data_IF_482590041649
#
_entry.id   IF_482590041649
#
_cell.length_a   1.000
_cell.length_b   1.000
_cell.length_c   1.000
_cell.angle_alpha   90.00
_cell.angle_beta   90.00
_cell.angle_gamma   90.00
#
_symmetry.space_group_name_H-M   'P 1'
#
loop_
_entity.id
_entity.type
_entity.pdbx_description
1 polymer ?
#
# COMPACT_ATOMS: atom_id res chain seq x y z
N UNK A 1 8.64 -3.52 36.68
CA UNK A 1 8.35 -4.70 36.35
C UNK A 1 8.23 -4.76 35.23
N UNK A 2 9.22 -5.67 34.91
CA UNK A 2 9.72 -5.73 33.45
C UNK A 2 8.74 -6.69 33.18
N UNK A 3 7.70 -7.04 31.90
CA UNK A 3 7.06 -7.91 31.71
C UNK A 3 7.76 -9.17 31.14
N UNK A 4 7.62 -10.31 30.90
CA UNK A 4 8.24 -11.27 30.27
C UNK A 4 7.11 -12.29 29.61
N UNK A 5 7.68 -12.22 27.98
CA UNK A 5 7.00 -12.43 27.48
C UNK A 5 7.37 -14.06 27.12
N UNK A 6 8.47 -15.10 26.84
CA UNK A 6 8.95 -16.15 26.67
C UNK A 6 10.73 -16.11 27.85
N UNK A 7 10.68 -17.64 27.52
CA UNK A 7 11.67 -18.19 28.77
C UNK A 7 12.67 -18.52 27.24
N UNK A 8 13.41 -18.07 26.95
CA UNK A 8 14.54 -18.53 25.92
C UNK A 8 15.58 -19.61 26.17
N UNK A 9 16.40 -20.31 25.69
CA UNK A 9 16.89 -21.35 26.34
C UNK A 9 18.46 -20.97 25.54
N UNK A 10 19.95 -20.38 26.62
CA UNK A 10 20.77 -20.29 26.12
C UNK A 10 21.51 -21.48 26.52
N UNK A 11 23.08 -21.44 25.36
CA UNK A 11 23.80 -22.72 26.12
C UNK A 11 24.38 -23.74 25.38
N UNK A 12 25.28 -24.52 25.57
CA UNK A 12 25.42 -25.55 24.77
C UNK A 12 24.39 -27.20 24.65
N UNK A 13 24.97 -28.12 24.13
CA UNK A 13 23.79 -29.69 24.30
C UNK A 13 23.82 -29.99 25.31
N UNK A 14 24.82 -29.65 26.46
CA UNK A 14 25.21 -30.08 27.37
C UNK A 14 24.90 -29.24 28.62
N UNK A 15 24.78 -27.80 28.45
CA UNK A 15 24.34 -26.88 29.64
C UNK A 15 23.27 -25.81 28.70
N UNK A 16 21.96 -25.90 29.52
CA UNK A 16 21.01 -25.19 29.20
C UNK A 16 20.77 -24.42 30.38
N UNK A 17 20.73 -22.90 30.07
CA UNK A 17 20.50 -22.32 31.21
C UNK A 17 18.84 -21.34 30.48
N UNK A 18 17.44 -21.10 31.36
CA UNK A 18 16.94 -20.49 31.20
C UNK A 18 17.28 -18.65 31.32
N UNK A 19 16.77 -18.11 30.15
CA UNK A 19 16.87 -16.86 29.95
C UNK A 19 15.50 -16.33 30.03
N UNK A 20 15.24 -15.49 30.64
CA UNK A 20 13.94 -14.90 30.78
C UNK A 20 13.98 -13.57 29.47
N UNK A 21 13.46 -13.79 28.36
CA UNK A 21 13.42 -12.83 27.57
C UNK A 21 12.44 -11.96 27.54
N UNK A 22 12.92 -10.38 27.64
CA UNK A 22 11.86 -9.42 27.63
C UNK A 22 10.56 -9.37 27.02
N UNK A 23 9.99 -8.75 27.18
CA UNK A 23 8.62 -8.64 26.06
C UNK A 23 9.87 -7.51 24.75
N UNK A 24 9.53 -7.62 23.76
CA UNK A 24 9.95 -6.55 23.07
C UNK A 24 8.58 -5.42 23.59
N UNK A 25 9.35 -4.44 23.91
CA UNK A 25 8.49 -2.47 23.88
C UNK A 25 8.15 -2.33 22.70
N UNK A 26 6.99 -1.85 22.68
CA UNK A 26 6.80 -1.11 21.32
C UNK A 26 7.67 0.06 21.41
N UNK A 27 8.27 -0.11 19.78
CA UNK A 27 8.82 1.43 19.40
C UNK A 27 8.14 2.55 18.61
N UNK A 28 9.25 3.78 19.17
CA UNK A 28 7.94 4.91 19.06
C UNK A 28 8.40 4.99 17.32
N UNK A 29 8.83 3.90 16.80
CA UNK A 29 8.81 3.68 14.87
C UNK A 29 7.20 2.90 15.00
N UNK A 30 7.55 2.01 15.55
CA UNK A 30 5.66 1.21 15.43
C UNK A 30 4.53 1.87 15.11
N UNK A 31 4.68 2.61 16.16
CA UNK A 31 3.15 3.51 16.25
C UNK A 31 3.67 4.65 15.21
N UNK A 32 4.51 5.07 15.10
CA UNK A 32 4.59 6.22 13.57
C UNK A 32 4.17 4.51 12.61
N UNK A 33 4.68 4.13 11.97
CA UNK A 33 4.03 3.17 11.18
C UNK A 33 2.71 2.77 11.19
N UNK A 34 1.88 2.62 11.83
CA UNK A 34 0.84 2.29 12.47
C UNK A 34 -0.15 3.53 12.20
N UNK A 35 0.33 4.32 12.23
CA UNK A 35 -0.07 6.06 11.92
C UNK A 35 -0.19 6.12 10.26
N UNK A 36 1.17 6.05 9.88
CA UNK A 36 0.97 6.40 8.16
C UNK A 36 0.14 5.26 7.55
N UNK A 37 -0.09 3.89 7.68
CA UNK A 37 -0.35 3.17 7.80
C UNK A 37 -1.59 3.20 7.30
N UNK A 38 -2.52 3.62 8.07
CA UNK A 38 -4.04 4.27 9.09
C UNK A 38 -4.38 5.25 8.61
N UNK A 39 -3.75 6.17 8.05
CA UNK A 39 -3.57 7.73 7.59
C UNK A 39 -3.83 7.49 5.55
N UNK A 40 -2.61 6.59 5.16
CA UNK A 40 -2.94 6.24 4.34
C UNK A 40 -3.55 5.29 3.22
N UNK A 41 -4.49 4.04 3.87
CA UNK A 41 -4.69 3.02 3.80
C UNK A 41 -5.71 3.32 3.93
N UNK A 42 -6.65 4.05 5.18
CA UNK A 42 -8.15 4.26 5.27
C UNK A 42 -8.24 5.51 4.08
N UNK A 43 -7.76 6.36 3.89
CA UNK A 43 -7.49 7.71 2.98
C UNK A 43 -7.95 6.78 1.53
N UNK A 44 -7.15 5.90 1.30
CA UNK A 44 -7.32 5.12 -0.09
C UNK A 44 -8.27 3.94 0.06
N UNK A 45 -8.82 3.47 0.86
CA UNK A 45 -9.87 3.37 1.27
C UNK A 45 -11.31 3.90 0.79
N UNK A 46 -11.06 5.01 1.39
CA UNK A 46 -12.42 6.07 1.40
C UNK A 46 -12.40 6.68 -0.50
N UNK A 47 -11.39 6.55 -1.41
CA UNK A 47 -11.26 7.07 -2.30
C UNK A 47 -11.87 5.74 -3.34
N UNK A 48 -11.99 4.31 -3.27
CA UNK A 48 -12.58 3.34 -3.57
C UNK A 48 -13.60 3.69 -3.30
N UNK A 49 -14.33 3.51 -1.58
CA UNK A 49 -15.11 3.98 -1.10
C UNK A 49 -16.37 5.01 -2.20
N UNK A 50 -15.83 6.06 -2.14
CA UNK A 50 -16.30 7.39 -2.86
C UNK A 50 -16.75 6.67 -4.73
N UNK A 51 -15.92 5.64 -5.33
CA UNK A 51 -16.30 5.61 -6.64
C UNK A 51 -16.98 4.75 -6.69
N UNK A 52 -17.33 4.06 -5.77
CA UNK A 52 -18.77 3.21 -5.56
C UNK A 52 -19.96 3.11 -5.21
N UNK A 53 -19.81 4.64 -3.95
CA UNK A 53 -21.10 5.13 -3.44
C UNK A 53 -21.14 6.74 -3.83
N UNK A 54 -20.40 7.06 -3.97
CA UNK A 54 -20.04 8.69 -4.59
C UNK A 54 -20.51 9.43 -5.58
N UNK A 55 -21.66 10.58 -6.13
CA UNK A 55 -21.90 11.17 -7.11
C UNK A 55 -21.22 9.99 -8.64
N UNK A 56 -22.08 9.53 -9.33
CA UNK A 56 -22.37 8.91 -10.62
C UNK A 56 -21.49 7.60 -10.34
N UNK A 57 -21.41 7.13 -9.21
CA UNK A 57 -20.63 5.57 -8.85
C UNK A 57 -19.74 4.99 -9.67
N UNK A 58 -19.64 3.68 -9.80
CA UNK A 58 -18.65 3.04 -11.18
C UNK A 58 -19.00 3.07 -12.21
N UNK A 59 -20.46 3.56 -12.80
CA UNK A 59 -20.71 3.86 -14.23
C UNK A 59 -20.01 5.83 -13.91
N UNK A 60 -20.25 6.50 -13.51
CA UNK A 60 -19.22 8.08 -13.22
C UNK A 60 -18.08 7.62 -13.72
N UNK A 61 -17.64 7.14 -12.69
CA UNK A 61 -15.87 6.89 -12.73
C UNK A 61 -16.08 6.13 -14.49
N UNK A 62 -15.98 5.40 -14.56
CA UNK A 62 -16.04 4.34 -16.03
C UNK A 62 -16.36 5.19 -17.18
N UNK A 63 -17.07 6.29 -17.28
CA UNK A 63 -17.27 7.41 -18.41
C UNK A 63 -15.69 8.31 -18.21
N UNK A 64 -15.32 8.66 -17.10
CA UNK A 64 -14.30 9.34 -16.39
C UNK A 64 -12.86 8.86 -16.86
N UNK A 65 -12.82 7.19 -16.93
CA UNK A 65 -11.88 6.49 -17.34
C UNK A 65 -12.07 6.17 -19.13
N UNK A 66 -13.47 6.47 -19.77
CA UNK A 66 -13.68 6.44 -21.35
C UNK A 66 -13.14 7.93 -22.32
N UNK A 67 -13.35 8.82 -21.15
CA UNK A 67 -12.55 9.98 -21.72
C UNK A 67 -11.25 10.21 -21.22
N UNK A 68 -10.63 9.81 -20.69
CA UNK A 68 -8.75 9.44 -20.91
C UNK A 68 -8.30 8.55 -21.94
N UNK A 69 -8.76 7.80 -22.44
CA UNK A 69 -8.82 6.70 -23.33
C UNK A 69 -8.34 5.67 -22.50
N UNK A 70 -9.17 5.21 -21.60
CA UNK A 70 -9.06 3.76 -20.76
C UNK A 70 -9.58 2.54 -21.43
N UNK A 71 -9.28 1.88 -22.15
CA UNK A 71 -10.45 0.36 -22.67
C UNK A 71 -10.51 -0.07 -21.37
N UNK A 72 -12.11 -0.64 -21.75
CA UNK A 72 -12.67 -1.36 -20.99
C UNK A 72 -13.04 -1.18 -19.60
N UNK A 73 -13.87 0.55 -19.91
CA UNK A 73 -13.74 1.65 -18.53
C UNK A 73 -14.59 1.20 -17.71
N UNK A 74 -15.50 0.31 -17.26
CA UNK A 74 -16.35 -0.27 -16.95
C UNK A 74 -15.20 -1.74 -15.85
N UNK A 75 -14.89 -2.39 -16.46
CA UNK A 75 -13.42 -2.78 -15.61
C UNK A 75 -12.69 -2.21 -15.24
N UNK A 76 -12.18 -1.04 -15.82
CA UNK A 76 -10.77 -0.29 -15.27
C UNK A 76 -11.80 0.26 -13.57
N UNK A 77 -12.69 1.03 -13.90
CA UNK A 77 -13.28 1.31 -12.48
C UNK A 77 -13.53 0.43 -11.00
N UNK A 78 -14.13 -1.13 -11.53
CA UNK A 78 -14.07 -1.78 -10.56
C UNK A 78 -12.95 -2.55 -10.33
N UNK A 79 -12.08 -2.29 -11.10
CA UNK A 79 -10.39 -2.48 -10.24
C UNK A 79 -9.71 -1.67 -9.86
N UNK A 80 -10.26 -0.37 -10.27
CA UNK A 80 -10.01 0.43 -9.53
C UNK A 80 -10.23 0.79 -7.83
N UNK A 81 -11.32 0.94 -7.91
CA UNK A 81 -12.57 0.60 -6.81
C UNK A 81 -12.26 -0.30 -5.74
N UNK A 82 -11.97 -1.62 -6.29
CA UNK A 82 -11.53 -2.66 -5.44
C UNK A 82 -10.21 -2.96 -5.12
N UNK A 83 -9.03 -2.10 -6.06
CA UNK A 83 -7.85 -2.39 -5.57
C UNK A 83 -7.53 -1.08 -4.06
N UNK A 84 -8.48 0.20 -4.59
CA UNK A 84 -8.05 0.98 -3.69
C UNK A 84 -8.72 0.23 -2.27
N UNK A 85 -9.98 -0.24 -1.78
CA UNK A 85 -10.54 -0.85 -0.99
C UNK A 85 -10.20 -1.84 0.29
N UNK A 86 -8.96 -2.67 -1.44
CA UNK A 86 -8.46 -4.22 -0.46
C UNK A 86 -7.25 -3.53 -0.71
N UNK A 87 -6.69 -3.01 -0.94
CA UNK A 87 -4.95 -2.33 -0.96
C UNK A 87 -5.13 -1.77 0.50
N UNK A 88 -6.12 -0.49 0.43
CA UNK A 88 -6.24 0.30 1.18
C UNK A 88 -6.43 -0.36 2.72
N UNK A 89 -7.56 -1.71 3.25
CA UNK A 89 -7.56 -2.15 4.21
C UNK A 89 -6.54 -3.02 4.60
N UNK A 90 -6.27 -3.61 3.96
CA UNK A 90 -4.49 -4.60 3.62
C UNK A 90 -3.59 -3.70 4.37
N UNK A 91 -3.17 -2.86 4.26
CA UNK A 91 -2.24 -1.63 4.31
C UNK A 91 -2.49 -1.43 5.74
N UNK A 92 -3.39 -0.48 6.08
CA UNK A 92 -3.94 -0.19 7.04
C UNK A 92 -3.72 -1.08 8.14
N UNK A 93 -4.27 -2.27 7.83
CA UNK A 93 -3.89 -3.42 8.94
C UNK A 93 -2.61 -3.80 9.08
N UNK A 94 -1.61 -3.42 8.05
CA UNK A 94 -0.29 -4.17 8.00
C UNK A 94 -0.70 -5.85 7.63
N UNK A 95 -1.40 -5.88 6.87
CA UNK A 95 -1.50 -7.25 6.75
C UNK A 95 -0.82 -7.65 5.10
N UNK A 96 -0.32 -8.65 4.47
CA UNK A 96 0.54 -8.52 3.52
C UNK A 96 0.84 -7.36 3.00
N UNK A 97 1.69 -6.45 4.06
CA UNK A 97 2.23 -5.65 3.43
C UNK A 97 2.94 -4.85 2.34
N UNK A 98 3.81 -5.85 1.86
CA UNK A 98 4.50 -5.14 0.63
C UNK A 98 4.03 -5.73 -0.67
N UNK A 99 2.67 -6.68 -0.19
CA UNK A 99 1.74 -6.82 -1.39
C UNK A 99 0.66 -5.60 -1.69
N UNK A 100 0.24 -5.16 -1.13
CA UNK A 100 -0.68 -4.26 -0.47
C UNK A 100 0.12 -2.51 -0.74
N UNK A 101 0.76 -2.68 -0.70
CA UNK A 101 2.02 -1.71 -1.30
C UNK A 101 2.25 -1.66 -2.52
N UNK A 102 2.07 -2.58 -3.38
CA UNK A 102 2.75 -3.29 -4.78
C UNK A 102 1.30 -2.51 -5.22
N UNK A 103 0.27 -2.88 -5.29
CA UNK A 103 -1.11 -3.05 -5.33
C UNK A 103 -1.62 -1.30 -5.17
N UNK A 104 -1.33 -0.29 -4.14
CA UNK A 104 -1.00 1.02 -4.11
C UNK A 104 -0.08 2.01 -5.38
N UNK A 105 1.18 1.26 -5.20
CA UNK A 105 2.01 1.79 -6.12
C UNK A 105 1.06 1.70 -7.58
N UNK A 106 1.36 0.60 -7.97
CA UNK A 106 0.42 0.47 -9.17
C UNK A 106 -0.35 1.28 -9.76
N UNK A 107 -1.58 1.35 -8.93
CA UNK A 107 -2.86 2.39 -8.91
C UNK A 107 -2.16 3.52 -8.89
N UNK A 108 -1.64 3.52 -8.60
CA UNK A 108 -0.73 5.66 -8.32
C UNK A 108 0.11 5.79 -9.47
N UNK A 109 0.64 4.94 -9.85
CA UNK A 109 1.87 5.48 -11.34
C UNK A 109 0.35 5.14 -12.64
N UNK A 110 -0.17 4.75 -12.36
CA UNK A 110 -1.56 4.88 -13.53
C UNK A 110 -2.50 5.87 -13.46
N UNK A 111 -2.55 6.62 -12.19
CA UNK A 111 -3.41 7.40 -11.93
C UNK A 111 -2.33 8.69 -12.49
N UNK A 112 -1.25 8.60 -11.68
CA UNK A 112 -0.26 9.79 -12.45
C UNK A 112 -0.13 9.67 -14.20
N UNK A 113 -0.13 8.72 -14.86
CA UNK A 113 0.01 8.39 -16.05
C UNK A 113 -0.70 8.84 -16.96
N UNK A 114 -2.12 8.98 -16.02
CA UNK A 114 -3.57 8.53 -17.13
C UNK A 114 -4.11 9.94 -16.84
N UNK A 115 -4.12 10.63 -15.69
CA UNK A 115 -4.88 11.50 -15.08
C UNK A 115 -4.04 13.25 -14.82
N UNK A 116 -2.79 12.53 -13.92
CA UNK A 116 -2.18 13.80 -13.54
C UNK A 116 -1.05 14.47 -14.56
N UNK A 117 0.07 13.56 -14.95
CA UNK A 117 1.15 13.80 -15.35
C UNK A 117 0.77 15.11 -16.35
N UNK A 118 0.00 16.14 -16.88
CA UNK A 118 -0.22 17.21 -17.50
C UNK A 118 -0.62 18.43 -16.98
N UNK A 119 -0.52 18.04 -15.69
CA UNK A 119 -1.12 19.41 -14.89
C UNK A 119 -0.51 19.79 -13.57
N UNK A 120 1.14 19.39 -14.00
CA UNK A 120 2.31 19.71 -13.47
C UNK A 120 2.12 18.80 -11.89
N UNK A 121 2.88 19.34 -10.60
CA UNK A 121 3.33 18.93 -9.84
C UNK A 121 2.14 19.06 -8.68
N UNK A 122 1.52 20.49 -8.00
CA UNK A 122 0.96 20.74 -7.16
C UNK A 122 -0.37 20.46 -7.26
N UNK A 123 -0.97 20.06 -6.25
CA UNK A 123 -2.15 19.27 -5.93
C UNK A 123 -3.56 20.73 -6.62
N UNK A 124 -3.33 21.69 -5.80
CA UNK A 124 -3.85 23.12 -6.36
C UNK A 124 -3.82 23.14 -7.35
N UNK A 125 -3.32 22.48 -8.34
CA UNK A 125 -3.37 23.25 -9.73
C UNK A 125 -5.32 22.58 -10.27
N UNK A 126 -5.49 23.26 -11.20
CA UNK A 126 -6.66 22.92 -12.01
C UNK A 126 -6.63 21.07 -12.62
N UNK A 127 -7.23 20.53 -12.54
CA UNK A 127 -7.22 18.93 -12.60
C UNK A 127 -6.09 17.71 -11.55
N UNK A 128 -5.57 18.57 -10.32
CA UNK A 128 -4.61 18.29 -9.72
C UNK A 128 -3.51 17.46 -10.53
N UNK A 129 -2.88 18.28 -9.62
CA UNK A 129 -1.16 17.66 -10.12
C UNK A 129 -0.85 16.63 -9.50
N UNK A 130 0.27 15.64 -9.84
CA UNK A 130 1.12 14.27 -9.45
C UNK A 130 1.21 14.39 -7.86
N UNK A 131 1.36 15.89 -7.28
CA UNK A 131 2.13 15.87 -5.82
C UNK A 131 1.69 14.43 -4.93
N UNK A 132 0.21 14.51 -4.96
CA UNK A 132 -0.16 13.00 -4.02
C UNK A 132 0.05 12.02 -4.39
N UNK A 133 0.02 11.40 -5.85
CA UNK A 133 -0.54 10.28 -6.13
C UNK A 133 0.97 9.87 -5.73
N UNK A 134 2.24 10.39 -6.19
CA UNK A 134 3.82 10.19 -6.07
C UNK A 134 4.07 10.59 -4.46
N UNK A 135 3.32 10.95 -3.43
CA UNK A 135 3.37 10.45 -2.14
C UNK A 135 3.43 9.27 -1.57
N UNK A 136 1.77 9.03 -2.46
CA UNK A 136 1.10 7.75 -1.85
C UNK A 136 1.90 6.20 -2.23
N UNK A 137 2.76 6.57 -3.25
CA UNK A 137 3.18 5.49 -4.10
C UNK A 137 4.89 5.97 -2.97
N UNK A 138 5.59 7.02 -3.18
CA UNK A 138 6.94 6.85 -1.89
C UNK A 138 6.35 6.17 -0.78
N UNK A 139 5.31 6.53 0.01
CA UNK A 139 5.35 6.16 1.69
C UNK A 139 4.78 4.66 1.31
N UNK A 140 4.24 4.06 0.54
CA UNK A 140 3.83 2.91 0.22
C UNK A 140 4.76 1.90 0.36
N UNK A 141 5.86 2.24 -0.41
CA UNK A 141 7.30 1.57 -0.40
C UNK A 141 8.17 1.89 0.58
N UNK A 142 7.84 2.85 1.30
CA UNK A 142 8.75 3.23 2.40
C UNK A 142 8.18 2.38 3.08
N UNK A 143 7.48 1.90 3.91
CA UNK A 143 6.65 1.05 4.47
C UNK A 143 6.94 -0.27 4.22
N UNK A 144 6.72 -0.52 3.16
CA UNK A 144 7.11 -1.82 2.52
C UNK A 144 8.61 -2.75 2.46
N UNK A 145 9.52 -1.44 2.55
CA UNK A 145 10.77 -1.28 2.86
C UNK A 145 11.48 -1.35 4.43
N UNK A 146 10.84 -0.84 5.19
CA UNK A 146 10.99 -0.69 6.45
C UNK A 146 10.52 -1.83 7.37
N UNK A 147 9.29 -2.65 6.89
CA UNK A 147 8.05 -3.70 7.23
C UNK A 147 7.01 -3.01 8.10
N UNK A 148 6.26 -3.61 8.53
CA UNK A 148 4.77 -3.02 8.94
C UNK A 148 4.35 -3.05 10.52
N UNK A 149 5.90 -3.02 11.38
CA UNK A 149 5.90 -2.77 12.50
C UNK A 149 5.12 -3.28 13.39
N UNK A 150 5.68 -3.73 14.75
CA UNK A 150 4.87 -4.41 15.61
C UNK A 150 3.41 -4.59 15.93
N UNK A 151 3.14 -3.53 16.12
CA UNK A 151 1.76 -2.97 15.49
C UNK A 151 0.60 -3.30 14.62
N UNK A 152 0.69 -4.47 13.86
CA UNK A 152 0.76 -5.08 12.49
C UNK A 152 -0.37 -6.60 12.79
N UNK A 153 -0.96 -7.08 11.83
CA UNK A 153 -1.20 -8.55 11.43
C UNK A 153 -0.31 -9.38 10.92
N UNK A 154 0.78 -9.00 10.39
CA UNK A 154 1.75 -9.38 9.88
C UNK A 154 2.63 -10.27 10.38
N UNK A 155 3.02 -8.90 11.59
CA UNK A 155 3.67 -9.56 13.28
C UNK A 155 3.07 -10.33 14.17
N UNK A 156 1.65 -9.90 14.15
CA UNK A 156 0.55 -10.58 14.95
C UNK A 156 0.55 -12.19 14.65
N UNK A 157 1.08 -12.61 13.32
CA UNK A 157 0.74 -14.13 12.89
C UNK A 157 2.15 -14.45 12.00
N UNK A 158 3.39 -13.60 12.55
CA UNK A 158 4.44 -14.04 12.77
C UNK A 158 5.71 -14.38 11.11
N UNK A 159 5.15 -13.08 9.94
CA UNK A 159 5.44 -13.54 8.96
C UNK A 159 5.88 -11.55 8.48
N UNK A 160 6.10 -10.70 9.21
CA UNK A 160 6.74 -9.51 9.36
C UNK A 160 8.04 -9.48 8.98
N UNK A 161 9.02 -10.37 9.39
CA UNK A 161 10.12 -10.36 8.95
C UNK A 161 10.59 -11.10 7.54
N UNK A 162 9.52 -11.87 7.59
CA UNK A 162 9.27 -12.29 6.21
C UNK A 162 9.72 -11.84 4.49
N UNK A 163 8.88 -10.63 5.03
CA UNK A 163 8.52 -9.35 3.98
C UNK A 163 8.68 -8.19 4.36
N UNK A 164 10.07 -8.20 4.82
CA UNK A 164 10.79 -6.65 5.06
C UNK A 164 12.30 -6.94 4.11
N UNK A 165 12.42 -5.00 4.49
CA UNK A 165 13.92 -5.13 4.19
C UNK A 165 13.55 -5.03 2.66
N UNK A 166 14.76 -5.55 1.80
CA UNK A 166 15.11 -5.33 0.53
C UNK A 166 14.11 -6.66 -0.38
N UNK A 167 13.34 -7.28 0.35
CA UNK A 167 12.22 -8.43 -0.20
C UNK A 167 10.99 -7.51 -0.27
N UNK A 168 10.61 -6.62 0.77
CA UNK A 168 9.25 -5.81 0.62
C UNK A 168 9.68 -5.05 -0.51
N UNK A 169 10.56 -4.05 -0.13
CA UNK A 169 11.00 -3.32 -1.54
C UNK A 169 11.36 -3.83 -2.81
N UNK A 170 11.42 -4.92 -2.63
CA UNK A 170 11.25 -5.44 -4.05
C UNK A 170 9.95 -6.05 -4.37
N UNK A 171 9.33 -6.68 -3.63
CA UNK A 171 7.66 -7.38 -3.95
C UNK A 171 6.75 -6.09 -4.05
N UNK A 172 6.97 -5.18 -3.56
CA UNK A 172 6.32 -3.74 -3.66
C UNK A 172 6.49 -2.67 -5.04
N UNK A 173 7.78 -2.79 -5.28
CA UNK A 173 8.59 -2.29 -6.80
C UNK A 173 7.44 -2.87 -7.77
N UNK A 174 8.29 -4.72 -7.66
CA UNK A 174 7.76 -5.46 -9.06
C UNK A 174 6.60 -5.49 -9.60
N UNK A 175 5.73 -5.75 -8.09
CA UNK A 175 4.19 -5.72 -8.37
C UNK A 175 3.89 -4.40 -9.11
N UNK A 176 3.94 -3.12 -8.17
CA UNK A 176 3.34 -1.71 -8.32
C UNK A 176 3.99 -1.34 -10.37
N UNK A 177 5.16 -1.77 -10.26
CA UNK A 177 5.81 -0.94 -12.05
C UNK A 177 5.24 -2.06 -12.73
N UNK A 178 5.65 -3.31 -12.33
CA UNK A 178 5.12 -3.74 -13.62
C UNK A 178 3.83 -4.10 -13.49
N UNK A 179 2.69 -4.00 -12.94
CA UNK A 179 1.41 -3.91 -12.96
C UNK A 179 0.86 -2.98 -13.65
N UNK A 180 1.47 -1.72 -12.73
CA UNK A 180 0.97 -0.47 -13.78
C UNK A 180 1.72 -0.78 -15.46
N UNK A 181 2.72 -0.97 -15.69
CA UNK A 181 3.36 -1.14 -17.32
C UNK A 181 2.18 -2.04 -17.98
N UNK A 182 1.91 -3.19 -17.19
CA UNK A 182 1.00 -3.82 -18.35
C UNK A 182 -0.16 -3.47 -18.19
N UNK A 183 -0.66 -2.60 -17.39
CA UNK A 183 -1.76 -2.14 -17.85
C UNK A 183 -2.39 -1.22 -18.12
N UNK A 184 -0.99 -0.27 -18.30
CA UNK A 184 -0.63 1.01 -18.98
C UNK A 184 -0.59 0.36 -20.73
N UNK A 185 0.32 -0.45 -20.68
CA UNK A 185 0.39 -1.23 -22.30
C UNK A 185 -0.63 -1.74 -22.49
N UNK A 186 -1.47 -2.52 -21.77
CA UNK A 186 -3.24 -2.95 -22.88
C UNK A 186 -3.95 -2.49 -22.61
N UNK A 187 -4.51 -1.24 -22.05
CA UNK A 187 -5.43 -0.71 -21.42
C UNK A 187 -5.30 0.85 -22.09
N UNK A 188 -4.35 1.51 -22.19
CA UNK A 188 -3.98 2.78 -22.20
C UNK A 188 -4.13 3.65 -23.88
N UNK A 189 -5.30 3.87 -24.61
CA UNK A 189 -5.67 3.82 -26.05
C UNK A 189 -5.76 5.46 -26.31
N UNK A 190 -5.10 7.01 -25.67
CA UNK A 190 -5.67 7.68 -26.11
C UNK A 190 -5.92 8.23 -27.32
N UNK A 191 -6.90 8.94 -27.48
CA UNK A 191 -7.25 9.28 -29.00
C UNK A 191 -5.97 10.35 -29.37
N UNK A 192 -5.59 10.79 -30.45
CA UNK A 192 -4.36 11.24 -30.97
C UNK A 192 -5.06 12.51 -31.83
#
# INVERSE_FOLDING_TARGET
MEALCAVGWHGSPFYRVRVPVPCPAVEPTDLALLVVRIMFGVGLFFHGYNKIFGGGGLAGTGRWFASMGMRWPALQARLAATTEISCGLLFAAGLLTPFAAGGMIGLMLVAAWVAHRHNGFFIFRKGEGWEYVASIAVVAWAVATIGPGQLSVDDAIGVADDWDGWRGAGIAAVLGIGGALTQLAVCYRPAR
#
